data_IF_443480783811
#
_entry.id   IF_443480783811
#
_cell.length_a   1.000
_cell.length_b   1.000
_cell.length_c   1.000
_cell.angle_alpha   90.00
_cell.angle_beta   90.00
_cell.angle_gamma   90.00
#
_symmetry.space_group_name_H-M   'P 1'
#
loop_
_entity.id
_entity.type
_entity.pdbx_description
1 polymer ?
#
# COMPACT_ATOMS: atom_id res chain seq x y z
N UNK A 1 -0.39 7.29 -38.61
CA UNK A 1 -1.06 5.98 -39.20
C UNK A 1 -0.01 5.10 -38.80
N UNK A 2 -0.36 4.66 -37.92
CA UNK A 2 -0.74 3.24 -37.26
C UNK A 2 -0.10 2.31 -37.82
N UNK A 3 0.94 1.07 -36.91
CA UNK A 3 0.85 -0.09 -36.99
C UNK A 3 0.32 -0.82 -35.51
N UNK A 4 -1.00 -1.50 -36.14
CA UNK A 4 -1.70 -2.45 -35.20
C UNK A 4 -0.42 -3.43 -35.37
N UNK A 5 0.08 -3.98 -34.27
CA UNK A 5 0.19 -5.17 -34.20
C UNK A 5 -0.81 -6.31 -34.10
N UNK A 6 -0.83 -7.13 -34.98
CA UNK A 6 -1.84 -8.04 -35.11
C UNK A 6 -1.52 -9.33 -34.44
N UNK A 7 -2.32 -10.06 -33.73
CA UNK A 7 -2.02 -11.49 -33.13
C UNK A 7 -1.19 -12.16 -34.15
N UNK A 8 -0.28 -12.34 -34.36
CA UNK A 8 0.69 -13.71 -35.01
C UNK A 8 1.69 -13.88 -34.48
N UNK A 9 1.05 -15.58 -34.09
CA UNK A 9 1.79 -16.31 -33.44
C UNK A 9 2.22 -15.89 -31.92
N UNK A 10 1.26 -16.07 -31.10
CA UNK A 10 1.59 -16.36 -29.15
C UNK A 10 1.59 -17.95 -29.39
N UNK A 11 3.44 -18.13 -29.85
CA UNK A 11 3.62 -19.73 -30.11
C UNK A 11 3.71 -20.27 -28.29
N UNK A 12 2.52 -20.90 -27.60
CA UNK A 12 2.81 -21.65 -26.31
C UNK A 12 4.01 -21.85 -25.55
N UNK A 13 4.96 -22.82 -26.33
CA UNK A 13 6.08 -22.91 -25.86
C UNK A 13 7.09 -21.69 -25.41
N UNK A 14 6.80 -20.88 -26.39
CA UNK A 14 7.77 -19.59 -25.91
C UNK A 14 7.25 -18.97 -24.69
N UNK A 15 5.91 -18.82 -24.51
CA UNK A 15 5.22 -18.20 -23.72
C UNK A 15 5.26 -19.18 -22.13
N UNK A 16 5.15 -20.24 -22.01
CA UNK A 16 5.87 -20.99 -21.11
C UNK A 16 7.34 -20.70 -20.95
N UNK A 17 8.17 -21.10 -21.62
CA UNK A 17 9.79 -20.45 -21.14
C UNK A 17 9.71 -18.72 -20.78
N UNK A 18 8.74 -17.97 -21.14
CA UNK A 18 8.68 -16.09 -20.18
C UNK A 18 8.63 -16.19 -19.11
N UNK A 19 7.17 -17.30 -18.86
CA UNK A 19 6.25 -17.01 -17.64
C UNK A 19 7.58 -17.87 -16.45
N UNK A 20 8.33 -18.96 -17.07
CA UNK A 20 9.02 -19.72 -16.20
C UNK A 20 10.34 -18.81 -15.59
N UNK A 21 10.82 -18.16 -16.06
CA UNK A 21 12.02 -16.68 -16.48
C UNK A 21 11.72 -15.76 -15.99
N UNK A 22 10.49 -15.05 -16.42
CA UNK A 22 10.40 -13.69 -15.52
C UNK A 22 8.82 -13.56 -15.25
N UNK A 23 8.97 -12.83 -14.27
CA UNK A 23 7.26 -12.43 -13.56
C UNK A 23 6.20 -12.09 -14.51
N UNK A 24 5.20 -12.39 -14.65
CA UNK A 24 4.32 -12.54 -15.34
C UNK A 24 3.39 -11.48 -15.62
N UNK A 25 3.84 -10.14 -15.12
CA UNK A 25 3.52 -8.76 -14.87
C UNK A 25 4.41 -7.97 -15.79
N UNK A 26 5.71 -8.35 -16.11
CA UNK A 26 6.76 -7.51 -17.09
C UNK A 26 6.80 -8.80 -18.39
N UNK A 27 6.13 -9.97 -18.16
CA UNK A 27 5.63 -10.57 -19.80
C UNK A 27 4.61 -9.64 -20.30
N UNK A 28 3.30 -9.19 -19.32
CA UNK A 28 2.47 -8.52 -20.00
C UNK A 28 2.63 -7.55 -20.50
N UNK A 29 3.65 -6.32 -20.40
CA UNK A 29 4.08 -5.58 -20.65
C UNK A 29 4.92 -5.46 -21.90
N UNK A 30 5.39 -7.11 -22.55
CA UNK A 30 5.88 -6.94 -23.75
C UNK A 30 4.85 -7.39 -24.60
N UNK A 31 3.74 -7.48 -24.47
CA UNK A 31 2.38 -8.31 -25.21
C UNK A 31 1.08 -7.46 -25.16
N UNK A 32 1.40 -6.05 -24.13
CA UNK A 32 0.76 -5.03 -23.85
C UNK A 32 -0.75 -5.46 -23.26
N UNK A 33 -0.62 -6.30 -22.50
CA UNK A 33 -1.16 -6.94 -21.67
C UNK A 33 -0.66 -6.74 -19.85
N UNK A 34 -1.94 -6.76 -19.27
CA UNK A 34 -1.83 -6.99 -17.66
C UNK A 34 -1.42 -8.54 -17.46
N UNK A 35 -0.70 -8.54 -16.27
CA UNK A 35 -0.69 -9.77 -15.83
C UNK A 35 -1.88 -10.55 -15.52
N UNK A 36 -2.59 -10.35 -14.99
CA UNK A 36 -4.54 -10.66 -15.13
C UNK A 36 -4.51 -11.57 -16.12
N UNK A 37 -4.47 -10.57 -17.36
CA UNK A 37 -4.61 -11.20 -18.57
C UNK A 37 -3.71 -12.04 -19.31
N UNK A 38 -2.64 -11.63 -18.76
CA UNK A 38 -1.39 -12.74 -19.22
C UNK A 38 -1.65 -14.57 -18.71
N UNK A 39 -2.40 -14.03 -17.48
CA UNK A 39 -2.90 -15.42 -16.38
C UNK A 39 -4.21 -15.88 -17.58
N UNK A 40 -5.26 -15.15 -17.74
CA UNK A 40 -6.18 -15.77 -18.62
C UNK A 40 -5.96 -16.17 -20.15
N UNK A 41 -4.96 -15.80 -20.16
CA UNK A 41 -4.02 -16.51 -21.18
C UNK A 41 -3.56 -17.75 -21.17
N UNK A 42 -2.34 -17.99 -20.10
CA UNK A 42 -1.60 -19.06 -19.95
C UNK A 42 -3.52 -20.25 -19.13
N UNK A 43 -4.33 -19.86 -19.24
CA UNK A 43 -5.61 -20.81 -18.87
C UNK A 43 -6.09 -21.37 -19.96
N UNK A 44 -6.37 -20.46 -21.02
CA UNK A 44 -6.84 -20.65 -21.96
C UNK A 44 -5.74 -22.00 -22.70
N UNK A 45 -4.49 -21.53 -22.71
CA UNK A 45 -3.38 -22.22 -23.57
C UNK A 45 -3.03 -23.71 -22.90
N UNK A 46 -4.03 -23.62 -21.90
CA UNK A 46 -3.26 -25.06 -20.63
C UNK A 46 -1.64 -24.86 -20.28
N UNK A 47 -1.21 -23.58 -19.95
CA UNK A 47 0.06 -24.04 -19.82
C UNK A 47 0.52 -23.94 -17.93
N UNK A 48 1.20 -24.58 -17.18
CA UNK A 48 0.93 -24.56 -16.15
C UNK A 48 1.94 -23.16 -15.37
N UNK A 49 1.12 -22.22 -14.44
CA UNK A 49 1.88 -20.86 -14.04
C UNK A 49 2.68 -21.60 -12.27
N UNK A 50 3.47 -20.67 -12.74
CA UNK A 50 4.23 -21.11 -11.00
C UNK A 50 3.09 -20.44 -10.25
N UNK A 51 3.45 -21.29 -9.02
CA UNK A 51 2.54 -20.97 -7.75
C UNK A 51 2.71 -19.64 -6.81
N UNK A 52 1.98 -18.91 -6.14
CA UNK A 52 2.14 -18.28 -5.40
C UNK A 52 3.33 -18.15 -4.51
N UNK A 53 4.21 -17.25 -4.42
CA UNK A 53 5.30 -17.39 -3.81
C UNK A 53 6.55 -17.98 -4.59
N UNK A 54 6.48 -18.42 -5.58
CA UNK A 54 7.46 -19.14 -6.88
C UNK A 54 8.44 -18.02 -7.19
N UNK A 55 8.17 -16.69 -7.08
CA UNK A 55 9.28 -15.98 -7.21
C UNK A 55 9.94 -15.48 -6.02
N UNK A 56 9.37 -15.36 -4.81
CA UNK A 56 9.77 -15.16 -3.51
C UNK A 56 10.98 -16.23 -3.41
N UNK A 57 10.78 -17.55 -3.82
CA UNK A 57 11.93 -18.80 -3.40
C UNK A 57 12.89 -18.62 -4.57
N UNK A 58 12.53 -18.48 -6.15
CA UNK A 58 13.49 -17.91 -6.68
C UNK A 58 15.13 -16.80 -6.07
N UNK A 59 14.58 -15.81 -5.52
CA UNK A 59 14.93 -14.58 -5.21
C UNK A 59 15.44 -15.20 -3.37
N UNK A 60 15.27 -15.93 -2.75
CA UNK A 60 15.72 -16.88 -1.80
C UNK A 60 16.68 -17.86 -2.05
N UNK A 61 17.27 -18.23 -3.78
CA UNK A 61 17.75 -19.00 -4.11
C UNK A 61 17.52 -20.82 -3.57
N UNK A 62 16.13 -21.04 -3.50
CA UNK A 62 15.84 -22.35 -2.80
C UNK A 62 15.68 -22.89 -4.38
N UNK A 63 15.64 -24.80 -4.26
CA UNK A 63 15.39 -25.48 -5.26
C UNK A 63 14.16 -25.46 -5.84
N UNK A 64 13.73 -25.35 -7.24
CA UNK A 64 12.58 -25.06 -7.24
C UNK A 64 12.27 -26.03 -8.39
N UNK A 65 11.13 -27.07 -8.32
CA UNK A 65 10.56 -27.67 -9.46
C UNK A 65 9.65 -27.50 -10.58
N UNK A 66 9.94 -26.76 -11.37
CA UNK A 66 9.38 -26.45 -12.90
C UNK A 66 7.79 -27.56 -13.00
N UNK A 67 7.22 -27.54 -13.42
CA UNK A 67 6.16 -28.50 -13.93
C UNK A 67 6.31 -28.50 -15.55
N UNK A 68 6.20 -29.34 -16.22
CA UNK A 68 6.58 -29.88 -17.53
C UNK A 68 5.59 -29.39 -18.40
N UNK A 69 5.34 -29.17 -19.27
CA UNK A 69 4.29 -28.73 -20.39
C UNK A 69 3.80 -29.72 -20.78
N UNK A 70 2.36 -29.98 -20.43
CA UNK A 70 1.57 -30.64 -20.80
C UNK A 70 0.96 -30.92 -22.01
N UNK A 71 0.91 -32.16 -22.96
CA UNK A 71 0.66 -31.97 -24.47
C UNK A 71 -0.98 -31.75 -24.44
N UNK A 72 -1.62 -30.87 -24.88
CA UNK A 72 -3.18 -30.29 -25.40
C UNK A 72 -4.07 -31.26 -25.86
N UNK A 73 -4.95 -31.76 -25.15
CA UNK A 73 -5.78 -32.96 -25.12
C UNK A 73 -6.88 -32.43 -26.62
N UNK A 74 -6.50 -32.60 -27.69
CA UNK A 74 -7.80 -31.98 -28.70
C UNK A 74 -8.99 -32.45 -28.38
N UNK A 75 -9.96 -31.52 -27.50
CA UNK A 75 -11.63 -31.94 -27.31
C UNK A 75 -11.62 -31.06 -25.86
N UNK A 76 -12.38 -30.44 -25.72
CA UNK A 76 -13.71 -29.66 -26.26
C UNK A 76 -13.69 -28.64 -26.59
N UNK A 77 -14.08 -28.04 -27.90
CA UNK A 77 -14.23 -26.84 -28.10
C UNK A 77 -16.04 -26.70 -28.02
N UNK A 78 -16.65 -26.66 -27.22
CA UNK A 78 -18.12 -26.01 -27.43
C UNK A 78 -18.78 -25.65 -26.08
N UNK A 79 -19.31 -24.49 -26.31
CA UNK A 79 -20.31 -24.14 -25.46
C UNK A 79 -20.34 -23.21 -24.01
N UNK A 80 -19.83 -22.20 -23.76
CA UNK A 80 -20.63 -21.79 -22.39
C UNK A 80 -20.86 -20.16 -22.91
N UNK A 81 -21.29 -19.46 -23.46
CA UNK A 81 -21.66 -18.28 -24.24
C UNK A 81 -23.10 -18.08 -23.70
N UNK A 82 -24.08 -18.62 -23.32
CA UNK A 82 -25.21 -18.26 -23.51
C UNK A 82 -25.99 -18.46 -21.86
N UNK A 83 -25.16 -18.20 -20.60
CA UNK A 83 -25.86 -18.48 -19.57
C UNK A 83 -25.32 -17.03 -18.21
N UNK A 84 -24.83 -16.53 -18.74
CA UNK A 84 -25.04 -15.18 -18.08
C UNK A 84 -25.27 -13.39 -18.50
N UNK A 85 -26.32 -13.55 -19.20
CA UNK A 85 -26.96 -12.53 -19.43
C UNK A 85 -28.23 -12.00 -18.80
N UNK A 86 -28.49 -12.46 -17.73
CA UNK A 86 -29.37 -12.66 -16.82
C UNK A 86 -29.37 -13.20 -15.62
N UNK A 87 -29.46 -11.98 -14.81
CA UNK A 87 -28.71 -12.21 -13.33
C UNK A 87 -27.32 -11.91 -13.22
N UNK A 88 -26.96 -10.31 -12.92
CA UNK A 88 -26.63 -9.86 -11.44
C UNK A 88 -27.20 -8.45 -12.48
N UNK A 89 -28.21 -8.13 -13.27
CA UNK A 89 -28.81 -6.49 -12.81
C UNK A 89 -29.76 -6.44 -11.63
N UNK A 90 -28.89 -5.78 -10.64
CA UNK A 90 -29.30 -4.99 -9.33
C UNK A 90 -28.08 -3.90 -9.34
N UNK A 91 -28.81 -2.55 -9.31
CA UNK A 91 -27.91 -1.44 -9.40
C UNK A 91 -27.36 -1.12 -8.68
N UNK A 92 -26.20 -0.76 -8.78
CA UNK A 92 -24.90 0.52 -8.29
C UNK A 92 -25.31 1.52 -9.15
N UNK A 93 -25.46 2.62 -8.57
CA UNK A 93 -25.94 3.79 -9.28
C UNK A 93 -24.07 3.97 -9.74
N UNK A 94 -23.57 3.97 -10.65
CA UNK A 94 -22.26 4.94 -11.72
C UNK A 94 -22.54 6.02 -10.64
N UNK A 95 -21.56 6.30 -10.06
CA UNK A 95 -20.99 8.04 -9.38
C UNK A 95 -20.08 8.49 -10.85
N UNK A 96 -21.00 9.23 -11.64
CA UNK A 96 -20.64 9.99 -12.97
C UNK A 96 -19.21 10.42 -12.30
N UNK A 97 -18.27 10.06 -12.61
CA UNK A 97 -16.64 10.82 -12.65
C UNK A 97 -16.92 12.35 -13.44
N UNK A 98 -17.88 13.50 -13.27
CA UNK A 98 -17.39 14.67 -13.91
C UNK A 98 -15.92 14.88 -13.76
N UNK A 99 -15.31 15.14 -14.62
CA UNK A 99 -14.26 15.51 -14.60
C UNK A 99 -14.35 17.26 -15.09
N UNK A 100 -15.05 17.85 -13.77
CA UNK A 100 -14.66 19.33 -13.84
C UNK A 100 -13.42 19.68 -13.29
N UNK A 101 -12.61 20.23 -14.91
CA UNK A 101 -11.13 20.78 -14.67
C UNK A 101 -11.32 21.77 -13.58
N UNK A 102 -10.99 21.95 -12.83
CA UNK A 102 -10.92 22.88 -11.39
C UNK A 102 -9.47 22.81 -12.01
N UNK A 103 -8.72 24.65 -13.24
CA UNK A 103 -7.83 24.60 -12.98
C UNK A 103 -6.74 24.58 -11.69
N UNK A 104 -5.68 23.71 -11.88
CA UNK A 104 -4.86 23.73 -10.43
C UNK A 104 -4.75 25.62 -9.83
N UNK A 105 -5.62 25.83 -9.09
CA UNK A 105 -5.41 27.05 -8.63
C UNK A 105 -4.02 26.93 -7.52
N UNK A 106 -3.19 27.46 -7.98
CA UNK A 106 -1.67 27.46 -7.16
C UNK A 106 -1.92 27.74 -5.91
N UNK A 107 -2.83 26.55 -5.32
CA UNK A 107 -2.39 26.35 -3.94
C UNK A 107 -0.98 26.00 -3.70
N UNK A 108 -0.08 27.07 -3.82
CA UNK A 108 1.14 26.61 -3.01
C UNK A 108 0.67 25.66 -1.68
N UNK A 109 1.79 24.27 -2.00
CA UNK A 109 1.87 23.09 -1.35
C UNK A 109 2.05 23.74 0.33
N UNK A 110 1.44 24.53 0.83
CA UNK A 110 1.48 25.80 1.68
C UNK A 110 1.97 24.89 3.38
N UNK A 111 3.45 25.05 3.52
CA UNK A 111 4.34 24.09 4.00
C UNK A 111 3.48 23.77 5.60
N UNK A 112 2.21 22.88 6.07
CA UNK A 112 2.05 22.68 7.17
C UNK A 112 3.18 22.40 8.04
N UNK A 113 3.59 23.92 8.60
CA UNK A 113 4.75 23.52 9.11
C UNK A 113 4.49 23.98 10.76
N UNK A 114 3.57 24.11 11.28
CA UNK A 114 3.20 24.76 12.73
C UNK A 114 1.83 23.67 13.17
N UNK A 115 1.73 23.31 14.30
CA UNK A 115 1.15 22.43 15.14
C UNK A 115 0.08 23.34 15.04
N UNK A 116 -1.27 23.03 15.09
CA UNK A 116 -2.75 23.94 15.08
C UNK A 116 -2.84 23.74 16.43
N UNK A 117 -3.30 25.70 16.44
CA UNK A 117 -3.53 25.99 17.94
C UNK A 117 -4.89 25.20 18.37
N UNK A 118 -5.75 24.69 17.40
CA UNK A 118 -6.92 24.34 17.83
C UNK A 118 -7.33 23.08 16.94
N UNK A 119 -7.82 21.91 17.57
CA UNK A 119 -8.86 20.39 17.28
C UNK A 119 -9.60 20.84 16.60
N UNK A 120 -10.14 20.12 15.78
CA UNK A 120 -11.86 19.73 15.31
C UNK A 120 -12.27 18.23 15.78
N UNK A 121 -13.53 18.57 16.60
CA UNK A 121 -14.40 17.68 17.44
C UNK A 121 -13.69 16.23 16.86
N UNK A 122 -14.10 15.86 15.69
CA UNK A 122 -14.31 14.67 15.08
C UNK A 122 -13.04 13.82 14.62
N UNK A 123 -12.04 14.93 15.45
CA UNK A 123 -10.53 14.16 15.42
C UNK A 123 -9.76 13.79 17.02
N UNK A 124 -10.69 14.07 18.05
CA UNK A 124 -9.79 14.42 19.08
C UNK A 124 -10.42 12.53 19.26
N UNK A 125 -11.01 11.70 19.29
CA UNK A 125 -11.20 10.07 19.41
C UNK A 125 -9.89 10.05 18.98
N UNK A 126 -9.57 9.93 17.36
CA UNK A 126 -8.63 9.07 16.72
C UNK A 126 -7.39 9.90 17.16
N UNK A 127 -6.85 11.03 17.64
CA UNK A 127 -6.01 11.77 17.99
C UNK A 127 -5.22 11.30 19.46
N UNK A 128 -6.41 10.91 20.04
CA UNK A 128 -6.15 10.05 21.44
C UNK A 128 -5.72 8.96 21.34
N UNK A 129 -6.04 7.99 19.79
CA UNK A 129 -5.38 6.81 19.33
C UNK A 129 -4.15 6.92 19.47
N UNK A 130 -3.99 7.52 18.78
CA UNK A 130 -2.45 8.52 17.48
C UNK A 130 -1.67 8.32 18.93
N UNK A 131 -1.67 9.22 19.73
CA UNK A 131 -1.34 9.67 20.71
C UNK A 131 -0.77 8.00 21.90
N UNK A 132 -1.81 7.31 22.08
CA UNK A 132 -1.66 6.03 23.17
C UNK A 132 -0.58 5.32 21.97
N UNK A 133 -0.91 5.39 20.93
CA UNK A 133 0.38 3.99 20.35
C UNK A 133 1.39 5.29 20.03
N UNK A 134 2.07 6.29 19.91
CA UNK A 134 3.04 7.04 20.44
C UNK A 134 3.86 6.69 21.53
N UNK A 135 2.81 6.84 22.71
CA UNK A 135 3.46 6.30 23.94
C UNK A 135 4.00 4.92 23.80
N UNK A 136 2.94 4.07 23.65
CA UNK A 136 3.25 2.36 23.04
C UNK A 136 4.80 2.46 22.33
N UNK A 137 5.06 2.61 21.69
CA UNK A 137 6.31 3.03 20.69
C UNK A 137 7.22 3.91 21.82
N UNK A 138 7.12 4.36 22.63
CA UNK A 138 8.02 5.08 23.31
C UNK A 138 8.51 4.13 24.45
N UNK A 139 7.63 3.37 25.11
CA UNK A 139 7.72 2.53 25.97
C UNK A 139 8.28 0.92 25.46
N UNK A 140 8.30 0.61 24.23
CA UNK A 140 8.82 -0.57 23.56
C UNK A 140 10.31 0.05 23.21
N UNK A 141 10.43 1.06 22.91
CA UNK A 141 12.56 1.79 22.64
C UNK A 141 13.15 1.81 23.92
N UNK A 142 12.32 2.30 25.05
CA UNK A 142 12.83 2.43 26.47
C UNK A 142 13.03 1.04 26.91
N UNK A 143 11.82 0.15 26.76
CA UNK A 143 12.46 -1.23 27.11
C UNK A 143 13.37 -2.12 26.18
N UNK A 144 13.39 -2.25 25.14
CA UNK A 144 14.54 -2.30 24.17
C UNK A 144 15.50 -1.97 24.62
N UNK A 145 16.02 -0.48 24.81
CA UNK A 145 17.07 -0.02 25.32
C UNK A 145 17.66 -0.33 26.62
N UNK A 146 16.23 -0.34 27.60
CA UNK A 146 17.27 -0.87 28.46
C UNK A 146 17.80 -2.81 28.31
N UNK A 147 16.96 -3.60 27.65
CA UNK A 147 17.25 -4.79 27.81
C UNK A 147 18.58 -5.62 26.87
N UNK A 148 18.91 -4.36 26.47
CA UNK A 148 20.40 -4.16 25.67
C UNK A 148 21.48 -4.16 26.61
N UNK A 149 21.31 -2.94 27.39
CA UNK A 149 21.89 -2.56 28.33
C UNK A 149 21.89 -3.82 29.76
N UNK A 150 20.98 -4.56 29.80
CA UNK A 150 21.23 -5.39 30.84
C UNK A 150 21.04 -7.08 30.16
N UNK A 151 21.91 -7.87 29.59
CA UNK A 151 21.60 -9.10 29.24
C UNK A 151 21.51 -9.70 30.40
N UNK A 152 20.57 -10.43 29.75
CA UNK A 152 19.67 -11.91 30.80
C UNK A 152 18.86 -11.48 31.86
N UNK A 153 18.38 -9.89 32.18
CA UNK A 153 18.35 -9.31 33.18
C UNK A 153 16.68 -9.25 32.67
N UNK A 154 15.66 -9.49 33.34
CA UNK A 154 14.17 -8.70 33.13
C UNK A 154 13.91 -7.54 33.75
N UNK A 155 12.88 -6.94 32.65
CA UNK A 155 13.35 -5.28 32.66
C UNK A 155 12.14 -5.29 33.77
N UNK A 156 12.07 -3.77 34.45
CA UNK A 156 11.02 -3.24 35.09
C UNK A 156 9.50 -3.19 34.62
N UNK A 157 8.91 -3.61 35.53
CA UNK A 157 7.35 -3.70 35.01
C UNK A 157 6.71 -2.48 34.39
N UNK A 158 7.01 -1.42 34.78
CA UNK A 158 6.54 0.17 34.53
C UNK A 158 6.53 -0.27 32.75
N UNK A 159 7.79 -0.82 32.11
CA UNK A 159 8.23 -1.19 30.93
C UNK A 159 7.44 -2.32 30.31
N UNK A 160 6.58 -2.78 30.99
CA UNK A 160 5.95 -4.18 30.37
C UNK A 160 5.10 -3.33 29.33
N UNK A 161 4.91 -4.04 28.40
CA UNK A 161 4.26 -3.59 27.42
C UNK A 161 4.27 -4.78 26.07
N UNK A 162 2.64 -4.51 25.26
CA UNK A 162 2.39 -5.89 24.74
C UNK A 162 3.41 -5.98 23.01
N UNK A 163 4.34 -6.49 22.64
CA UNK A 163 5.56 -6.66 21.55
C UNK A 163 6.45 -6.32 21.65
N UNK A 164 7.27 -5.62 20.37
CA UNK A 164 8.60 -5.68 20.81
C UNK A 164 9.02 -4.52 19.70
N UNK A 165 9.86 -4.21 19.87
CA UNK A 165 10.04 -2.85 19.28
C UNK A 165 11.08 -2.83 18.18
N UNK A 166 11.51 -4.06 17.96
CA UNK A 166 12.33 -4.85 16.44
C UNK A 166 10.73 -5.15 15.63
N UNK A 167 9.93 -5.55 16.22
CA UNK A 167 8.57 -5.79 15.52
C UNK A 167 7.85 -4.60 14.95
N UNK A 168 7.99 -3.53 16.02
CA UNK A 168 7.01 -2.57 15.29
C UNK A 168 8.17 -1.44 14.50
N UNK A 169 9.57 -1.88 14.75
CA UNK A 169 10.40 -1.10 13.39
C UNK A 169 10.38 -1.78 12.31
N UNK A 170 10.29 -3.19 12.21
CA UNK A 170 9.94 -4.11 11.15
C UNK A 170 8.69 -3.86 10.16
N UNK A 171 7.58 -3.19 11.29
CA UNK A 171 6.18 -2.66 10.52
C UNK A 171 6.30 -1.64 10.11
N UNK A 172 7.66 -0.94 10.06
CA UNK A 172 7.19 0.49 9.06
C UNK A 172 7.62 1.75 10.09
N UNK A 173 7.68 1.35 11.39
CA UNK A 173 6.82 2.18 12.60
C UNK A 173 5.49 3.08 12.98
N UNK A 174 4.83 1.80 11.91
CA UNK A 174 3.06 2.42 12.05
C UNK A 174 2.35 2.54 12.77
N UNK A 175 1.92 3.52 13.17
CA UNK A 175 1.09 3.78 14.93
C UNK A 175 -0.02 3.24 14.86
N UNK A 176 -0.84 2.42 14.00
CA UNK A 176 -1.76 1.70 13.67
C UNK A 176 -1.41 0.46 13.29
N UNK A 177 -2.47 -0.43 13.97
CA UNK A 177 -2.04 -1.70 14.01
C UNK A 177 -2.89 -1.95 11.99
N UNK A 178 -1.89 -2.58 11.43
CA UNK A 178 -2.19 -2.95 9.90
C UNK A 178 -3.50 -3.64 9.83
N UNK A 179 -4.36 -4.14 10.81
CA UNK A 179 -5.44 -4.68 10.86
C UNK A 179 -6.63 -3.92 10.90
N UNK A 180 -6.31 -2.74 11.60
CA UNK A 180 -7.53 -1.67 11.90
C UNK A 180 -7.56 -0.96 10.45
N UNK A 181 -9.27 -0.41 10.58
CA UNK A 181 -10.06 0.47 10.16
C UNK A 181 -9.24 1.76 10.73
N UNK A 182 -8.53 2.49 9.54
CA UNK A 182 -8.07 3.77 10.13
C UNK A 182 -8.09 4.79 8.75
N UNK A 183 -8.51 5.94 9.54
CA UNK A 183 -8.78 7.44 8.50
C UNK A 183 -7.41 7.77 8.53
N UNK A 184 -6.19 7.40 8.83
CA UNK A 184 -5.26 7.41 8.69
C UNK A 184 -3.95 6.72 8.79
N UNK A 185 -2.91 6.46 8.00
CA UNK A 185 -2.22 5.36 8.15
C UNK A 185 -0.70 6.44 8.51
N UNK A 186 -0.03 6.33 9.52
CA UNK A 186 0.81 7.53 10.03
C UNK A 186 1.81 6.57 10.54
N UNK A 187 3.65 6.86 10.67
CA UNK A 187 4.35 6.64 11.49
C UNK A 187 4.75 7.20 12.34
N UNK A 188 5.61 6.62 13.59
CA UNK A 188 6.46 7.70 14.31
C UNK A 188 6.55 8.99 13.62
N UNK A 189 7.45 8.84 12.58
CA UNK A 189 7.75 9.96 11.90
C UNK A 189 6.93 11.18 11.05
N UNK A 190 5.84 11.19 10.74
CA UNK A 190 4.75 11.70 9.95
C UNK A 190 3.32 11.96 10.83
N UNK A 191 3.52 11.27 12.44
CA UNK A 191 2.02 11.57 12.65
C UNK A 191 1.88 13.11 13.27
N UNK A 192 2.72 13.41 13.28
CA UNK A 192 1.77 15.49 13.84
C UNK A 192 1.55 15.91 12.26
N UNK A 193 2.40 16.06 11.56
CA UNK A 193 1.93 15.90 10.10
C UNK A 193 0.33 15.95 9.42
N UNK A 194 0.62 14.28 9.78
CA UNK A 194 -0.46 13.98 9.30
C UNK A 194 -1.89 14.28 10.04
N UNK A 195 -1.79 14.34 11.44
CA UNK A 195 -3.06 15.52 12.19
C UNK A 195 -3.24 16.24 12.56
N UNK A 196 -2.43 17.38 11.69
CA UNK A 196 -2.17 18.24 10.91
C UNK A 196 -3.27 18.77 9.75
N UNK A 197 -2.98 18.10 9.35
CA UNK A 197 -3.14 17.36 7.51
C UNK A 197 -5.09 17.23 7.49
N UNK A 198 -5.09 16.34 8.51
CA UNK A 198 -6.59 16.24 8.82
C UNK A 198 -6.90 16.76 9.15
N UNK A 199 -6.48 17.64 10.20
CA UNK A 199 -7.29 18.90 11.02
C UNK A 199 -7.38 19.97 10.26
N UNK A 200 -6.45 20.38 9.11
CA UNK A 200 -6.75 21.61 7.80
C UNK A 200 -8.14 21.27 7.18
N UNK A 201 -7.78 19.89 6.66
CA UNK A 201 -9.24 19.49 5.63
C UNK A 201 -10.36 19.59 6.76
N UNK A 202 -10.39 19.26 8.09
CA UNK A 202 -11.64 19.38 9.17
C UNK A 202 -12.48 20.84 9.12
N UNK A 203 -11.06 21.94 9.32
CA UNK A 203 -11.49 22.83 9.71
C UNK A 203 -11.99 23.77 8.40
N UNK A 204 -11.32 23.75 7.05
CA UNK A 204 -11.29 24.15 5.92
C UNK A 204 -13.20 23.37 5.23
N UNK A 205 -13.01 22.42 5.76
CA UNK A 205 -14.53 21.69 5.19
C UNK A 205 -15.50 22.16 5.90
N UNK A 206 -15.50 22.45 7.36
CA UNK A 206 -16.77 23.24 8.15
C UNK A 206 -16.93 24.33 7.62
N UNK A 207 -15.71 25.36 7.32
CA UNK A 207 -15.71 26.66 7.29
C UNK A 207 -16.80 27.09 5.69
N UNK A 208 -16.51 25.73 5.22
CA UNK A 208 -17.25 25.90 3.76
C UNK A 208 -18.68 25.50 3.87
N UNK A 209 -18.95 24.99 4.62
CA UNK A 209 -20.55 24.20 5.12
C UNK A 209 -20.67 23.27 5.28
N UNK A 210 -19.62 22.37 5.12
CA UNK A 210 -19.42 20.86 5.40
C UNK A 210 -20.01 20.31 6.69
N UNK A 211 -20.57 19.39 6.89
CA UNK A 211 -20.54 18.55 8.07
C UNK A 211 -19.74 17.29 8.06
N UNK A 212 -18.83 17.52 9.31
CA UNK A 212 -17.68 16.79 9.77
C UNK A 212 -17.77 15.53 10.17
N UNK A 213 -17.82 14.23 9.35
CA UNK A 213 -18.11 13.19 10.81
C UNK A 213 -17.28 11.87 10.55
N UNK A 214 -17.12 11.54 11.62
CA UNK A 214 -15.97 10.25 11.71
C UNK A 214 -16.57 9.21 12.04
N UNK A 215 -16.67 8.52 10.99
CA UNK A 215 -16.81 7.19 10.50
C UNK A 215 -16.13 6.07 11.89
N UNK A 216 -17.57 5.16 12.20
CA UNK A 216 -17.23 4.29 13.16
C UNK A 216 -15.64 3.28 13.29
N UNK A 217 -14.83 3.30 14.65
CA UNK A 217 -13.64 3.32 14.89
C UNK A 217 -12.62 3.97 13.93
N UNK A 218 -13.01 4.98 13.69
CA UNK A 218 -12.52 6.17 13.10
C UNK A 218 -11.88 5.44 11.92
N UNK A 219 -12.77 4.86 10.92
CA UNK A 219 -12.46 4.26 9.60
C UNK A 219 -12.05 5.18 8.24
N UNK A 220 -12.78 6.26 8.43
CA UNK A 220 -13.21 7.22 7.50
C UNK A 220 -13.13 8.37 7.90
N UNK A 221 -13.04 9.65 7.10
CA UNK A 221 -13.36 11.22 7.70
C UNK A 221 -14.17 11.41 6.52
N UNK A 222 -15.73 11.89 6.85
CA UNK A 222 -16.54 12.24 5.78
C UNK A 222 -16.75 13.20 5.69
N UNK A 223 -17.25 13.75 5.16
CA UNK A 223 -17.54 15.32 4.71
C UNK A 223 -18.89 15.06 3.79
N UNK A 224 -19.73 15.96 4.29
CA UNK A 224 -21.34 15.75 3.65
C UNK A 224 -21.67 17.34 3.46
N UNK A 225 -22.26 17.51 2.23
CA UNK A 225 -22.87 18.64 1.84
C UNK A 225 -24.24 18.54 0.85
N UNK A 226 -25.41 19.48 0.97
CA UNK A 226 -27.07 18.76 0.46
C UNK A 226 -26.94 17.45 0.13
N UNK A 227 -27.13 17.19 -0.75
CA UNK A 227 -27.21 15.21 -0.84
C UNK A 227 -25.98 14.21 -1.10
N UNK A 228 -25.20 14.79 -1.24
CA UNK A 228 -23.43 14.10 -1.30
C UNK A 228 -22.66 14.01 -0.56
N UNK A 229 -21.68 12.74 -0.24
CA UNK A 229 -20.79 13.28 0.47
C UNK A 229 -19.54 12.31 -0.13
N UNK A 230 -18.40 12.86 0.63
CA UNK A 230 -16.79 12.62 0.24
C UNK A 230 -16.47 11.83 1.57
N UNK A 231 -15.58 10.34 1.19
CA UNK A 231 -15.46 9.49 1.98
C UNK A 231 -13.29 9.92 2.32
N UNK A 232 -12.77 10.53 2.91
CA UNK A 232 -11.46 10.53 3.02
C UNK A 232 -10.18 9.30 3.81
N UNK A 233 -9.31 9.49 3.30
CA UNK A 233 -8.68 8.51 3.84
C UNK A 233 -7.30 8.84 3.27
N UNK A 234 -6.25 9.09 3.98
CA UNK A 234 -4.71 9.43 4.41
C UNK A 234 -3.87 8.64 4.05
N UNK A 235 -2.88 7.95 3.51
CA UNK A 235 -1.85 7.25 3.67
C UNK A 235 -0.34 8.23 3.74
N UNK A 236 0.42 8.01 4.16
CA UNK A 236 1.54 7.93 3.91
C UNK A 236 1.81 7.45 2.37
N UNK A 237 2.71 8.07 1.80
CA UNK A 237 3.06 7.78 0.25
C UNK A 237 4.38 7.00 0.79
N UNK A 238 4.14 5.84 0.33
CA UNK A 238 5.51 4.73 0.36
C UNK A 238 5.81 4.82 -1.06
N UNK A 239 7.01 4.18 -1.09
CA UNK A 239 8.12 4.25 -2.57
C UNK A 239 7.32 2.84 -2.55
N UNK A 240 6.65 2.61 -4.45
CA UNK A 240 6.51 1.63 -4.32
C UNK A 240 7.19 0.67 -4.78
N UNK A 241 7.72 -0.47 -3.84
CA UNK A 241 8.35 -1.96 -3.90
C UNK A 241 9.45 -1.63 -2.97
N UNK A 242 9.57 -0.55 -2.55
CA UNK A 242 10.67 -0.75 -0.93
C UNK A 242 10.00 -0.39 -0.04
N UNK A 243 9.99 -1.76 0.87
CA UNK A 243 9.81 -1.88 2.07
C UNK A 243 11.37 -2.63 2.57
N UNK A 244 12.17 -1.24 3.01
CA UNK A 244 13.63 -1.37 3.42
C UNK A 244 13.40 -2.49 4.41
N UNK A 245 14.05 -3.43 4.69
CA UNK A 245 13.84 -4.37 5.84
C UNK A 245 14.67 -3.12 6.49
N UNK A 246 13.96 -2.28 7.35
CA UNK A 246 14.80 -1.28 8.26
C UNK A 246 14.80 -2.02 9.30
N UNK A 247 15.98 -3.15 9.40
CA UNK A 247 16.86 -3.14 10.69
C UNK A 247 17.38 -1.83 11.62
N UNK A 248 16.11 -1.01 11.70
CA UNK A 248 16.50 -0.17 12.70
C UNK A 248 17.15 0.08 14.19
N UNK A 249 17.07 -0.76 14.56
CA UNK A 249 18.01 -1.51 15.85
C UNK A 249 19.57 -1.98 15.99
N UNK A 250 19.79 -1.63 14.38
CA UNK A 250 21.34 -2.11 13.93
C UNK A 250 21.82 -0.92 13.66
N UNK A 251 22.74 -0.15 14.61
CA UNK A 251 23.23 1.12 14.54
C UNK A 251 24.30 1.34 13.58
N UNK A 252 24.95 0.23 13.31
CA UNK A 252 26.22 -0.27 12.54
C UNK A 252 25.73 0.45 11.14
N UNK A 253 24.46 0.06 10.39
CA UNK A 253 24.11 -0.19 8.84
C UNK A 253 23.31 0.93 8.56
N UNK A 254 23.02 2.06 9.44
CA UNK A 254 22.60 3.08 9.01
C UNK A 254 23.41 3.64 8.62
N UNK A 255 24.71 4.18 9.19
CA UNK A 255 25.52 4.72 8.81
C UNK A 255 25.98 4.31 7.74
N UNK A 256 26.60 3.32 7.01
CA UNK A 256 26.61 2.73 5.91
C UNK A 256 25.83 2.80 5.06
N UNK A 257 24.21 2.71 5.22
CA UNK A 257 23.21 3.11 4.17
C UNK A 257 22.99 4.79 3.43
N UNK A 258 23.81 5.62 4.84
CA UNK A 258 23.57 7.26 4.43
C UNK A 258 25.02 7.78 4.21
N UNK A 259 26.43 6.80 4.19
CA UNK A 259 27.24 7.06 3.39
C UNK A 259 27.05 6.22 1.73
N UNK A 260 26.29 5.56 1.03
CA UNK A 260 26.42 4.89 0.01
C UNK A 260 25.14 5.66 -0.69
N UNK A 261 24.48 6.83 -0.07
CA UNK A 261 23.37 7.38 -0.59
C UNK A 261 24.44 8.55 -1.20
N UNK A 262 25.06 8.27 -2.42
CA UNK A 262 25.16 9.33 -3.48
C UNK A 262 23.93 10.46 -3.87
N UNK A 263 23.75 11.49 -3.08
CA UNK A 263 23.21 12.48 -3.51
C UNK A 263 23.48 13.05 -4.52
N UNK A 264 22.21 12.75 -5.92
CA UNK A 264 22.82 13.31 -7.22
C UNK A 264 23.51 14.35 -6.98
N UNK A 265 23.95 14.46 -7.51
CA UNK A 265 24.89 15.92 -7.89
C UNK A 265 23.82 16.77 -8.44
N UNK A 266 23.53 17.87 -8.55
CA UNK A 266 22.67 18.93 -9.12
C UNK A 266 23.96 19.43 -10.10
N UNK A 267 23.46 18.83 -11.48
CA UNK A 267 24.40 19.33 -12.82
C UNK A 267 23.10 20.18 -13.11
N UNK A 268 23.74 21.73 -13.08
CA UNK A 268 22.79 22.91 -13.77
C UNK A 268 23.39 22.74 -14.91
N UNK A 269 22.69 22.81 -15.84
CA UNK A 269 22.43 23.18 -17.52
C UNK A 269 21.35 24.60 -17.61
#
# INVERSE_FOLDING_TARGET
MSAKGTAEHLNRERLYEEIWTVPMKHVGTKYGLTGTEVRRLCDKLQIPVPAQGHWTRVQMGLPIQRQPLQPLKQSQMTNDMRRRRASQSSGVPQSQELETSVAPADVAADKISKAPTHWHAALNAFRGRIKKAVANADTLKRKYEWEQAHPGKRHPSHLDSYGSWESFCDAGKLLAATHRRSVARLSLGSYERGLAFLNAICVRAKAVGYVVDMGKDDSRLRLTRDQAYVEIRVGEEMDAGFRPKMRGWETAQVKRLMSEVCFPKVVAL
#
